data_IF_305832971494
#
_entry.id   IF_305832971494
#
_cell.length_a   1.000
_cell.length_b   1.000
_cell.length_c   1.000
_cell.angle_alpha   90.00
_cell.angle_beta   90.00
_cell.angle_gamma   90.00
#
_symmetry.space_group_name_H-M   'P 1'
#
loop_
_entity.id
_entity.type
_entity.pdbx_description
1 polymer ?
#
# COMPACT_ATOMS: atom_id res chain seq x y z
N UNK A 1 -5.87 -16.95 6.46
CA UNK A 1 -5.08 -16.48 5.48
C UNK A 1 -3.95 -16.02 5.47
N UNK A 2 -3.55 -14.70 6.72
CA UNK A 2 -2.36 -13.99 6.71
C UNK A 2 -1.25 -14.95 6.65
N UNK A 3 -1.13 -16.05 7.64
CA UNK A 3 -0.34 -16.72 8.01
C UNK A 3 0.58 -17.55 6.91
N UNK A 4 -0.64 -18.21 5.81
CA UNK A 4 0.19 -18.46 4.25
C UNK A 4 0.76 -17.92 3.85
N UNK A 5 0.20 -16.49 3.77
CA UNK A 5 0.93 -15.39 2.96
C UNK A 5 1.92 -15.00 3.02
N UNK A 6 2.11 -14.49 4.68
CA UNK A 6 3.27 -14.57 5.51
C UNK A 6 4.26 -15.30 5.51
N UNK A 7 4.06 -16.82 5.78
CA UNK A 7 5.01 -18.26 5.02
C UNK A 7 5.37 -17.77 3.78
N UNK A 8 4.36 -17.78 2.34
CA UNK A 8 5.24 -17.62 1.01
C UNK A 8 6.17 -16.79 0.84
N UNK A 9 5.66 -15.82 1.71
CA UNK A 9 6.59 -14.10 1.97
C UNK A 9 8.24 -14.37 1.94
N UNK A 10 8.06 -15.13 3.14
CA UNK A 10 9.06 -15.59 3.92
C UNK A 10 10.20 -16.82 3.12
N UNK A 11 9.77 -17.32 2.50
CA UNK A 11 10.26 -18.34 1.48
C UNK A 11 11.10 -17.60 0.64
N UNK A 12 11.49 -16.34 0.52
CA UNK A 12 11.95 -14.78 -0.28
C UNK A 12 12.85 -14.59 0.43
N UNK A 13 11.82 -13.45 1.54
CA UNK A 13 12.64 -12.80 2.62
C UNK A 13 12.06 -12.56 3.56
N UNK A 14 13.18 -12.13 4.44
CA UNK A 14 12.30 -12.25 5.94
C UNK A 14 11.27 -10.77 6.14
N UNK A 15 9.98 -10.84 6.35
CA UNK A 15 8.90 -10.17 6.61
C UNK A 15 9.09 -9.20 7.41
N UNK A 16 10.03 -9.05 8.27
CA UNK A 16 10.32 -8.05 9.18
C UNK A 16 11.36 -6.97 8.84
N UNK A 17 11.56 -6.75 6.95
CA UNK A 17 12.45 -6.40 6.70
C UNK A 17 11.75 -5.44 5.73
N UNK A 18 10.32 -5.74 5.66
CA UNK A 18 9.28 -5.21 4.40
C UNK A 18 10.10 -3.60 4.45
N UNK A 19 9.81 -3.01 3.59
CA UNK A 19 10.73 -1.70 3.56
C UNK A 19 9.25 -0.58 3.29
N UNK A 20 8.46 -1.45 2.42
CA UNK A 20 7.28 -0.98 1.74
C UNK A 20 6.19 -2.11 1.95
N UNK A 21 4.88 -1.80 2.47
CA UNK A 21 3.35 -2.44 1.83
C UNK A 21 3.06 -1.52 1.14
N UNK A 22 2.50 -1.88 0.03
CA UNK A 22 1.87 -1.56 -1.04
C UNK A 22 0.53 -1.61 -0.91
N UNK A 23 -0.63 -0.47 -0.80
CA UNK A 23 -2.51 -0.87 -0.76
C UNK A 23 -2.38 -0.14 -2.14
N UNK A 24 -2.65 -0.36 -2.81
CA UNK A 24 -3.21 -0.34 -4.83
C UNK A 24 -4.59 -0.18 -4.39
N UNK A 25 -5.24 -0.94 -4.21
CA UNK A 25 -6.70 -0.91 -3.62
C UNK A 25 -7.39 -0.97 -2.66
N UNK A 26 -8.40 -0.99 -2.06
CA UNK A 26 -8.71 -0.98 -0.66
C UNK A 26 -10.16 -1.85 -0.92
N UNK A 27 -10.37 -3.25 -0.41
CA UNK A 27 -11.95 -4.04 -0.61
C UNK A 27 -11.62 -4.82 1.43
N UNK A 28 -12.29 -5.12 1.51
CA UNK A 28 -12.60 -5.61 2.77
C UNK A 28 -11.55 -7.10 2.42
N UNK A 29 -11.63 -7.53 1.58
CA UNK A 29 -11.07 -9.15 1.33
C UNK A 29 -9.51 -8.97 1.05
N UNK A 30 -9.05 -7.66 0.50
CA UNK A 30 -7.55 -7.37 0.57
C UNK A 30 -6.83 -6.97 1.57
N UNK A 31 -7.49 -6.11 2.41
CA UNK A 31 -6.77 -5.45 3.33
C UNK A 31 -6.61 -6.11 5.15
N UNK A 32 -7.20 -7.10 4.73
CA UNK A 32 -7.10 -7.83 6.28
C UNK A 32 -5.86 -8.61 6.94
N UNK A 33 -4.24 -8.20 6.20
CA UNK A 33 -3.50 -8.29 6.60
C UNK A 33 -2.30 -7.38 6.85
N UNK A 34 -2.75 -6.67 6.58
CA UNK A 34 -2.39 -5.10 6.65
C UNK A 34 -1.52 -4.74 7.55
N UNK A 35 -2.42 -4.50 8.63
CA UNK A 35 -2.08 -4.20 9.89
C UNK A 35 -0.68 -5.02 10.57
N UNK A 36 -1.16 -6.39 10.59
CA UNK A 36 -0.06 -7.55 10.71
C UNK A 36 1.57 -7.01 10.12
N UNK A 37 1.53 -7.33 8.69
CA UNK A 37 2.66 -7.17 8.01
C UNK A 37 3.14 -5.73 8.82
N UNK A 38 2.55 -4.77 8.74
CA UNK A 38 3.38 -3.37 9.33
C UNK A 38 3.46 -3.25 10.58
N UNK A 39 2.55 -4.25 11.48
CA UNK A 39 3.26 -4.67 12.73
C UNK A 39 4.80 -5.26 13.06
N UNK A 40 4.56 -6.58 12.31
CA UNK A 40 6.06 -7.29 12.06
C UNK A 40 7.24 -6.72 11.52
N UNK A 41 7.03 -5.33 10.47
CA UNK A 41 8.38 -4.60 9.78
C UNK A 41 7.83 -2.90 10.62
N UNK A 42 8.41 -2.66 11.58
CA UNK A 42 7.93 -1.58 11.76
C UNK A 42 8.25 -0.27 11.15
N UNK A 43 9.41 -0.74 10.59
CA UNK A 43 10.66 0.48 9.85
C UNK A 43 9.97 0.15 8.62
N UNK A 44 8.68 0.04 7.64
CA UNK A 44 7.38 0.10 6.39
C UNK A 44 6.93 0.91 6.76
N UNK A 45 6.99 1.33 5.42
CA UNK A 45 5.72 2.23 5.06
C UNK A 45 4.98 1.77 4.72
N UNK A 46 3.56 2.09 5.02
CA UNK A 46 2.32 2.29 3.60
C UNK A 46 2.42 2.56 2.73
N UNK A 47 2.75 2.44 1.49
CA UNK A 47 2.68 3.52 0.86
C UNK A 47 1.03 3.16 -0.31
N UNK A 48 0.26 4.21 -0.11
CA UNK A 48 -0.97 4.22 -1.42
C UNK A 48 -1.28 5.09 -2.05
N UNK A 49 -2.47 5.60 -2.64
CA UNK A 49 -2.84 6.77 -3.57
C UNK A 49 -2.78 7.67 -2.68
N UNK A 50 -2.63 8.96 -2.63
CA UNK A 50 -3.05 10.04 -1.81
C UNK A 50 -4.57 9.78 -1.75
N UNK A 51 -5.03 9.77 -2.68
CA UNK A 51 -6.54 9.47 -2.41
C UNK A 51 -7.14 8.50 -1.44
N UNK A 52 -6.72 6.82 -1.15
CA UNK A 52 -6.50 6.35 -0.41
C UNK A 52 -6.10 7.00 1.08
N UNK A 53 -5.27 7.60 1.10
CA UNK A 53 -4.67 8.52 2.75
C UNK A 53 -6.38 8.96 3.03
N UNK A 54 -6.41 10.08 2.14
CA UNK A 54 -7.76 10.90 2.38
C UNK A 54 -9.21 10.35 2.99
N UNK A 55 -9.18 9.07 2.12
CA UNK A 55 -10.53 8.17 1.86
C UNK A 55 -10.51 7.65 3.05
N UNK A 56 -9.46 6.89 3.46
CA UNK A 56 -9.86 5.33 4.07
C UNK A 56 -8.84 5.41 4.93
N UNK A 57 -7.40 5.65 5.28
CA UNK A 57 -6.78 5.80 5.88
C UNK A 57 -6.98 6.71 7.32
N UNK A 58 -7.41 8.20 6.88
CA UNK A 58 -7.68 9.02 7.91
C UNK A 58 -8.72 8.59 8.88
N UNK A 59 -9.53 7.45 8.47
CA UNK A 59 -10.30 6.83 9.53
C UNK A 59 -10.18 5.12 9.96
N UNK A 60 -9.17 4.85 9.82
CA UNK A 60 -8.08 3.49 9.75
C UNK A 60 -7.54 4.01 10.95
N UNK A 61 -7.35 3.30 12.05
CA UNK A 61 -6.03 3.06 13.21
C UNK A 61 -5.20 3.00 12.99
N UNK A 62 -4.78 3.16 11.88
CA UNK A 62 -3.34 2.83 11.36
C UNK A 62 -1.88 3.67 12.29
N UNK A 63 -0.81 2.64 13.25
CA UNK A 63 0.57 3.66 13.82
C UNK A 63 1.64 2.89 12.57
N UNK A 64 1.88 4.08 12.26
CA UNK A 64 3.26 3.57 11.51
C UNK A 64 3.22 5.13 10.19
N UNK A 65 4.33 4.65 9.57
CA UNK A 65 4.52 5.43 8.45
C UNK A 65 3.60 5.21 7.20
N UNK A 66 2.80 6.34 6.50
CA UNK A 66 2.27 6.41 5.97
C UNK A 66 3.17 7.30 4.75
N UNK A 67 2.81 6.83 3.37
CA UNK A 67 3.09 7.56 2.22
C UNK A 67 1.52 7.60 1.34
N UNK A 68 1.13 8.99 1.05
CA UNK A 68 0.07 9.03 -0.53
C UNK A 68 1.30 9.68 -1.52
N UNK A 69 0.76 8.92 -2.59
CA UNK A 69 1.22 9.27 -3.82
C UNK A 69 0.18 9.58 -4.83
N UNK A 70 0.42 10.42 -5.79
CA UNK A 70 -0.17 10.66 -6.53
C UNK A 70 0.07 10.00 -8.32
N UNK A 71 -0.57 10.59 -9.30
CA UNK A 71 -0.48 9.99 -10.47
C UNK A 71 0.84 10.58 -10.93
N UNK A 72 1.23 9.40 -11.66
CA UNK A 72 3.02 9.93 -11.91
C UNK A 72 3.60 9.37 -10.90
N UNK A 73 4.16 9.82 -9.50
CA UNK A 73 4.91 10.00 -8.69
C UNK A 73 5.45 8.80 -8.52
N UNK A 74 7.10 8.45 -7.92
CA UNK A 74 7.74 7.68 -8.29
C UNK A 74 8.44 7.03 -6.90
N UNK A 75 8.12 6.31 -6.04
CA UNK A 75 9.29 5.56 -5.11
C UNK A 75 10.64 4.80 -5.79
N UNK A 76 11.77 5.52 -5.20
CA UNK A 76 12.97 5.14 -5.84
C UNK A 76 13.26 3.61 -4.89
N UNK A 77 13.48 2.56 -4.82
CA UNK A 77 13.98 1.41 -4.23
C UNK A 77 15.52 1.36 -5.17
N UNK A 78 16.50 2.36 -4.98
CA UNK A 78 17.95 2.11 -5.76
C UNK A 78 17.95 1.71 -7.14
N UNK A 79 17.71 0.48 -6.91
CA UNK A 79 17.87 -0.29 -8.48
C UNK A 79 16.42 -0.65 -9.51
N UNK A 80 15.68 0.17 -8.47
CA UNK A 80 14.34 -0.05 -9.92
C UNK A 80 13.55 1.23 -9.07
N UNK A 81 12.55 1.32 -10.00
CA UNK A 81 11.89 2.97 -9.62
C UNK A 81 10.23 2.33 -9.87
N UNK A 82 9.70 2.58 -8.43
CA UNK A 82 7.97 1.96 -9.10
C UNK A 82 7.33 3.48 -9.06
N UNK A 83 6.45 3.77 -10.28
CA UNK A 83 5.77 4.81 -10.58
C UNK A 83 4.30 4.33 -10.33
N UNK A 84 3.61 5.38 -9.70
CA UNK A 84 2.06 5.12 -9.48
C UNK A 84 1.39 5.74 -10.51
N UNK A 85 0.62 5.03 -11.03
CA UNK A 85 -0.38 5.45 -12.19
C UNK A 85 -2.03 4.99 -11.37
N UNK A 86 -2.56 6.10 -11.23
CA UNK A 86 -3.84 6.19 -10.76
C UNK A 86 -5.23 5.57 -12.27
N UNK A 87 -6.01 4.54 -11.22
CA UNK A 87 -6.82 4.05 -12.72
C UNK A 87 -8.10 4.62 -12.25
N UNK A 88 -8.26 5.60 -11.26
CA UNK A 88 -9.63 5.59 -10.78
C UNK A 88 -10.62 5.75 -12.06
N UNK A 89 -12.04 4.87 -12.03
CA UNK A 89 -12.88 5.09 -12.62
C UNK A 89 -13.36 6.94 -13.21
N UNK A 90 -13.32 7.05 -14.55
CA UNK A 90 -13.80 8.06 -15.31
C UNK A 90 -14.95 8.30 -14.69
N UNK A 91 -15.36 9.66 -14.07
CA UNK A 91 -16.41 10.04 -13.80
C UNK A 91 -16.75 10.74 -14.99
N UNK A 92 -17.93 10.11 -15.49
CA UNK A 92 -18.32 10.06 -17.19
C UNK A 92 -18.12 11.80 -17.27
N UNK A 93 -17.29 11.84 -18.15
CA UNK A 93 -16.69 13.54 -18.84
C UNK A 93 -17.61 13.05 -19.75
N UNK A 94 -18.93 13.40 -19.74
CA UNK A 94 -19.80 14.22 -20.80
C UNK A 94 -19.00 15.44 -21.24
N UNK A 95 -18.61 15.87 -22.68
CA UNK A 95 -18.53 16.95 -22.60
C UNK A 95 -19.64 18.21 -22.13
N UNK A 96 -19.23 19.42 -21.81
CA UNK A 96 -20.36 20.46 -22.28
C UNK A 96 -20.69 20.85 -23.47
#
# INVERSE_FOLDING_TARGET
MYDNIRGAVREVLDPGTLAYVILLHFEADECGGMDRFLECAPDSALACSAASVQLILSGWNHRGRVEGHCDGEVIDLGKHKLRFLETSRPRDRSPA
#
